data_IF_216595599425
#
_entry.id   IF_216595599425
#
_cell.length_a   1.000
_cell.length_b   1.000
_cell.length_c   1.000
_cell.angle_alpha   90.00
_cell.angle_beta   90.00
_cell.angle_gamma   90.00
#
_symmetry.space_group_name_H-M   'P 1'
#
loop_
_entity.id
_entity.type
_entity.pdbx_description
1 polymer ?
#
# COMPACT_ATOMS: atom_id res chain seq x y z
N UNK A 1 35.52 -7.41 -0.22
CA UNK A 1 35.65 -6.32 -0.34
C UNK A 1 33.54 -6.55 -0.23
N UNK A 2 33.26 -5.40 -0.64
CA UNK A 2 31.75 -5.47 -0.43
C UNK A 2 30.98 -4.01 -1.53
N UNK A 3 29.75 -4.31 -1.75
CA UNK A 3 29.09 -4.09 -2.98
C UNK A 3 27.80 -3.08 -1.87
N UNK A 4 28.12 -1.67 -2.46
CA UNK A 4 27.29 -0.42 -1.75
C UNK A 4 25.90 -0.03 -2.44
N UNK A 5 24.78 0.15 -1.79
CA UNK A 5 23.56 0.60 -2.45
C UNK A 5 23.15 1.85 -1.97
N UNK A 6 23.11 2.99 -2.22
CA UNK A 6 22.11 3.84 -1.91
C UNK A 6 21.01 4.28 -2.19
N UNK A 7 19.95 4.21 -1.35
CA UNK A 7 18.09 4.08 -1.74
C UNK A 7 17.77 5.75 -1.34
N UNK A 8 17.41 6.56 -2.04
CA UNK A 8 16.59 7.91 -2.01
C UNK A 8 15.54 7.49 -1.60
N UNK A 9 15.05 7.80 -0.11
CA UNK A 9 13.84 7.49 0.57
C UNK A 9 12.87 8.99 0.03
N UNK A 10 11.84 8.89 0.60
CA UNK A 10 10.71 10.49 0.50
C UNK A 10 10.35 10.44 1.96
N UNK A 11 9.83 11.37 1.80
CA UNK A 11 8.90 11.68 3.17
C UNK A 11 9.79 12.25 4.38
N UNK A 12 11.22 12.53 4.12
CA UNK A 12 12.23 13.00 5.23
C UNK A 12 12.93 12.12 6.04
N UNK A 13 12.69 10.48 5.54
CA UNK A 13 13.74 9.24 6.62
C UNK A 13 15.11 9.57 6.08
N UNK A 14 15.30 10.20 4.74
CA UNK A 14 17.01 10.45 4.65
C UNK A 14 17.28 9.26 3.55
N UNK A 15 18.58 9.30 2.78
CA UNK A 15 19.15 7.96 2.33
C UNK A 15 19.17 6.74 3.40
N UNK A 16 18.97 5.75 2.72
CA UNK A 16 19.69 4.37 3.08
C UNK A 16 20.58 3.99 2.23
N UNK A 17 21.54 3.80 3.27
CA UNK A 17 22.88 2.83 2.81
C UNK A 17 22.87 1.85 3.14
N UNK A 18 22.88 0.72 2.23
CA UNK A 18 23.06 -1.13 2.08
C UNK A 18 24.21 -1.61 1.92
N UNK A 19 24.73 -2.54 2.42
CA UNK A 19 25.97 -3.09 2.33
C UNK A 19 25.50 -4.37 1.70
N UNK A 20 26.11 -5.05 0.77
CA UNK A 20 25.84 -6.34 0.23
C UNK A 20 27.22 -7.44 0.25
N UNK A 21 27.59 -8.16 0.86
CA UNK A 21 28.51 -9.00 0.61
C UNK A 21 28.88 -9.60 -0.63
N UNK A 22 30.07 -10.14 -1.37
CA UNK A 22 29.89 -10.36 -2.38
C UNK A 22 29.10 -11.86 -2.97
N UNK A 23 29.02 -12.77 -2.08
CA UNK A 23 28.53 -13.84 -1.90
C UNK A 23 26.86 -14.25 -1.36
N UNK A 24 26.34 -12.96 -1.27
CA UNK A 24 25.14 -12.74 -0.42
C UNK A 24 24.22 -12.66 -1.79
N UNK A 25 23.18 -12.91 -2.48
CA UNK A 25 21.83 -12.61 -2.91
C UNK A 25 22.01 -11.05 -3.23
N UNK A 26 21.58 -10.66 -4.24
CA UNK A 26 21.65 -9.71 -4.69
C UNK A 26 20.99 -8.95 -5.91
N UNK A 27 19.73 -9.87 -5.66
CA UNK A 27 18.21 -9.20 -5.84
C UNK A 27 17.77 -8.34 -5.63
N UNK A 28 16.96 -7.72 -6.45
CA UNK A 28 15.91 -6.49 -5.45
C UNK A 28 14.83 -6.93 -4.35
N UNK A 29 14.48 -8.33 -4.72
CA UNK A 29 13.87 -8.89 -3.51
C UNK A 29 14.76 -8.82 -2.68
N UNK A 30 15.76 -9.64 -2.28
CA UNK A 30 16.92 -9.20 -1.25
C UNK A 30 17.26 -7.62 -0.61
N UNK A 31 17.56 -6.82 -1.74
CA UNK A 31 17.27 -5.34 -1.18
C UNK A 31 15.55 -4.75 -0.37
N UNK A 32 14.94 -5.19 -1.36
CA UNK A 32 13.72 -4.87 -0.36
C UNK A 32 13.44 -5.67 1.20
N UNK A 33 14.19 -6.90 1.13
CA UNK A 33 13.87 -7.86 2.43
C UNK A 33 15.14 -6.73 3.29
N UNK A 34 16.01 -6.44 2.80
CA UNK A 34 17.28 -5.54 3.95
C UNK A 34 16.06 -4.18 4.51
N UNK A 35 15.40 -3.74 3.44
CA UNK A 35 14.84 -2.15 3.75
C UNK A 35 13.50 -2.91 4.41
N UNK A 36 13.05 -3.76 4.19
CA UNK A 36 11.66 -3.84 5.25
C UNK A 36 12.25 -4.37 6.83
N UNK A 37 13.54 -4.58 6.98
CA UNK A 37 14.68 -5.09 8.06
C UNK A 37 14.59 -3.51 8.77
N UNK A 38 15.24 -2.90 7.62
CA UNK A 38 15.51 -1.30 8.72
C UNK A 38 14.07 -0.11 8.47
N UNK A 39 13.08 -0.39 8.09
CA UNK A 39 11.81 0.24 7.66
C UNK A 39 10.72 -0.52 8.14
N UNK A 40 9.73 0.70 8.24
CA UNK A 40 8.37 0.15 8.75
C UNK A 40 7.34 -0.29 7.30
N UNK A 41 8.11 -0.23 6.36
CA UNK A 41 7.20 -0.92 4.94
C UNK A 41 7.92 -2.27 5.12
N UNK A 42 6.76 -3.24 4.67
CA UNK A 42 7.02 -4.47 3.63
C UNK A 42 7.67 -4.61 2.28
N UNK A 43 8.12 -5.34 2.17
CA UNK A 43 8.76 -5.35 0.85
C UNK A 43 7.67 -5.93 -0.45
N UNK A 44 6.38 -5.90 -0.21
CA UNK A 44 5.43 -5.77 -0.98
C UNK A 44 4.86 -4.34 -1.24
N UNK A 45 4.95 -3.44 -0.12
CA UNK A 45 4.81 -2.06 0.05
C UNK A 45 6.23 -1.11 -0.93
N UNK A 46 7.23 -1.72 -1.37
CA UNK A 46 8.15 -0.83 -1.49
C UNK A 46 8.16 -1.01 -3.33
N UNK A 47 8.42 -0.39 -3.72
CA UNK A 47 8.76 0.12 -5.04
C UNK A 47 9.98 0.57 -5.69
N UNK A 48 10.82 -0.14 -6.15
CA UNK A 48 12.41 0.38 -6.33
C UNK A 48 12.19 1.37 -7.51
N UNK A 49 13.31 2.23 -7.91
CA UNK A 49 13.36 2.05 -9.48
C UNK A 49 14.52 3.10 -9.67
N UNK A 50 15.06 2.98 -10.64
CA UNK A 50 16.51 3.48 -10.95
C UNK A 50 17.10 4.71 -10.67
N UNK A 51 17.70 5.47 -10.96
CA UNK A 51 17.97 6.70 -11.40
C UNK A 51 17.49 7.43 -12.07
N UNK A 52 16.95 6.91 -13.40
CA UNK A 52 16.33 6.75 -14.91
C UNK A 52 14.89 6.93 -14.80
N UNK A 53 14.49 6.51 -13.84
CA UNK A 53 13.10 6.17 -13.28
C UNK A 53 12.68 4.50 -13.72
N UNK A 54 13.09 3.63 -14.48
CA UNK A 54 12.61 2.72 -14.84
C UNK A 54 12.49 1.37 -13.13
N UNK A 55 11.62 1.09 -13.01
CA UNK A 55 10.91 0.19 -12.12
C UNK A 55 11.86 -0.88 -12.28
N UNK A 56 12.05 -1.52 -11.24
CA UNK A 56 13.12 -2.69 -11.29
C UNK A 56 11.93 -3.90 -10.69
N UNK A 57 11.87 -4.76 -11.12
CA UNK A 57 11.74 -6.19 -10.46
C UNK A 57 12.38 -7.15 -9.20
N UNK A 58 11.64 -7.69 -8.58
CA UNK A 58 12.05 -8.83 -7.40
C UNK A 58 13.34 -9.39 -8.25
N UNK A 59 13.22 -9.86 -9.42
CA UNK A 59 14.39 -10.92 -9.69
C UNK A 59 15.27 -9.95 -10.62
N UNK A 60 15.10 -8.82 -11.07
CA UNK A 60 16.45 -7.69 -11.30
C UNK A 60 17.71 -8.09 -10.13
N UNK A 61 19.11 -8.37 -10.82
CA UNK A 61 20.06 -8.59 -10.11
C UNK A 61 20.98 -6.94 -10.12
N UNK A 62 20.80 -6.65 -9.27
CA UNK A 62 21.34 -4.91 -8.65
C UNK A 62 22.45 -4.79 -9.48
N UNK A 63 23.57 -5.91 -9.47
CA UNK A 63 25.14 -5.78 -9.93
C UNK A 63 25.64 -6.87 -10.85
N UNK A 64 24.83 -6.71 -11.80
CA UNK A 64 24.61 -8.12 -13.23
C UNK A 64 25.67 -7.11 -13.62
N UNK A 65 26.00 -5.84 -13.96
CA UNK A 65 26.69 -4.67 -15.58
C UNK A 65 27.46 -3.84 -14.63
N UNK A 66 27.53 -4.13 -13.22
CA UNK A 66 28.19 -3.15 -12.12
C UNK A 66 29.35 -3.63 -12.11
N UNK A 67 30.26 -2.25 -12.17
CA UNK A 67 31.70 -2.24 -11.63
C UNK A 67 31.96 -1.62 -10.69
N UNK A 68 32.77 -2.43 -9.35
CA UNK A 68 32.90 -1.61 -8.31
C UNK A 68 33.66 -0.32 -8.41
N UNK A 69 34.26 0.24 -9.34
CA UNK A 69 34.95 1.34 -9.56
C UNK A 69 34.11 2.51 -9.77
N UNK A 70 33.13 1.88 -10.10
CA UNK A 70 31.85 2.79 -10.22
C UNK A 70 30.76 3.97 -9.46
N UNK A 71 31.58 3.32 -8.38
CA UNK A 71 31.25 3.94 -6.44
C UNK A 71 29.38 3.33 -6.43
N UNK A 72 28.72 3.64 -5.41
CA UNK A 72 27.70 2.68 -4.76
C UNK A 72 26.71 2.70 -5.89
N UNK A 73 25.91 2.10 -6.00
CA UNK A 73 24.12 2.25 -7.00
C UNK A 73 23.46 3.05 -6.07
N UNK A 74 22.79 3.97 -6.79
CA UNK A 74 21.88 4.85 -6.28
C UNK A 74 20.43 4.49 -6.98
N UNK A 75 19.43 4.33 -5.90
CA UNK A 75 17.89 3.87 -6.58
C UNK A 75 17.22 4.73 -6.02
N UNK A 76 15.71 4.99 -6.04
CA UNK A 76 14.64 5.37 -5.48
C UNK A 76 13.25 4.37 -5.10
N UNK A 77 13.33 4.82 -3.92
CA UNK A 77 12.09 3.85 -3.08
C UNK A 77 11.33 4.96 -2.57
N UNK A 78 10.21 3.95 -3.24
CA UNK A 78 8.61 4.47 -3.60
C UNK A 78 7.98 3.51 -2.40
N UNK A 79 7.04 3.97 -1.97
CA UNK A 79 6.28 3.19 -0.94
C UNK A 79 4.95 3.14 -1.42
N UNK A 80 4.30 2.76 -1.60
CA UNK A 80 2.57 2.16 -1.91
C UNK A 80 1.72 1.21 -0.70
N UNK A 81 0.89 2.93 -0.48
CA UNK A 81 0.10 2.00 1.04
C UNK A 81 -0.46 0.96 0.21
N UNK A 82 -0.79 -0.22 0.52
CA UNK A 82 -1.52 -1.32 0.30
C UNK A 82 -3.17 -1.32 1.36
N UNK A 83 -3.48 -0.07 0.86
CA UNK A 83 -4.60 0.43 1.56
C UNK A 83 -6.33 0.84 0.66
N UNK A 84 -7.50 0.38 0.89
CA UNK A 84 -8.40 0.29 0.42
C UNK A 84 -9.12 -0.44 -0.35
N UNK A 85 -9.99 -0.64 1.08
CA UNK A 85 -11.11 -2.36 0.84
C UNK A 85 -12.03 -1.30 -0.89
N UNK A 86 -11.47 -2.15 -2.17
CA UNK A 86 -11.95 -1.87 -3.25
C UNK A 86 -13.61 -2.95 -3.02
N UNK A 87 -14.21 -2.04 -2.57
CA UNK A 87 -15.87 -2.80 -2.24
C UNK A 87 -16.62 -2.64 -3.41
N UNK A 88 -16.11 -3.19 -4.89
CA UNK A 88 -16.18 -3.12 -6.01
C UNK A 88 -16.20 -4.29 -6.85
N UNK A 89 -16.69 -5.49 -6.36
CA UNK A 89 -16.72 -6.60 -7.30
C UNK A 89 -16.50 -7.82 -6.48
N UNK A 90 -17.64 -8.03 -6.08
CA UNK A 90 -18.50 -9.07 -7.77
C UNK A 90 -20.00 -9.59 -6.95
N UNK A 91 -20.93 -8.69 -7.43
CA UNK A 91 -22.35 -9.26 -8.02
C UNK A 91 -22.66 -10.24 -8.85
N UNK A 92 -21.93 -11.63 -8.39
CA UNK A 92 -22.06 -13.10 -8.80
C UNK A 92 -23.16 -13.67 -8.19
N UNK A 93 -23.81 -13.95 -9.11
CA UNK A 93 -25.13 -14.52 -8.70
C UNK A 93 -25.03 -15.85 -7.67
N UNK A 94 -25.50 -15.91 -6.74
CA UNK A 94 -26.42 -16.85 -6.02
C UNK A 94 -27.74 -17.97 -6.20
N UNK A 95 -27.17 -19.13 -7.12
CA UNK A 95 -28.49 -19.74 -6.71
C UNK A 95 -28.50 -20.78 -5.79
N UNK A 96 -29.85 -20.60 -5.62
CA UNK A 96 -29.99 -21.46 -3.95
C UNK A 96 -29.75 -22.72 -4.13
N UNK A 97 -28.83 -23.50 -2.74
CA UNK A 97 -29.52 -24.17 -1.99
C UNK A 97 -29.18 -24.57 -0.75
N UNK A 98 -29.61 -25.34 0.10
CA UNK A 98 -29.93 -24.75 1.44
C UNK A 98 -28.90 -25.33 2.58
N UNK A 99 -29.15 -24.73 3.68
CA UNK A 99 -28.09 -25.02 4.85
C UNK A 99 -27.17 -24.48 5.43
N UNK A 100 -26.88 -23.47 6.32
CA UNK A 100 -26.34 -23.29 7.33
C UNK A 100 -26.31 -21.82 8.02
N UNK A 101 -27.20 -21.83 8.90
CA UNK A 101 -27.28 -21.29 10.04
C UNK A 101 -26.03 -19.86 10.15
N UNK A 102 -26.96 -18.80 9.85
CA UNK A 102 -25.69 -17.83 9.73
C UNK A 102 -26.47 -16.49 10.93
N UNK A 103 -26.14 -16.38 12.15
CA UNK A 103 -26.69 -15.31 12.73
C UNK A 103 -26.24 -13.84 12.24
N UNK A 104 -27.35 -12.84 11.87
CA UNK A 104 -26.80 -11.86 11.59
C UNK A 104 -26.84 -10.66 12.76
N UNK A 105 -26.20 -9.84 13.37
CA UNK A 105 -25.83 -9.18 14.27
C UNK A 105 -26.96 -7.41 13.19
N UNK A 106 -27.93 -7.11 13.18
CA UNK A 106 -28.03 -5.81 12.97
C UNK A 106 -28.05 -4.63 13.54
N UNK A 107 -26.94 -4.06 13.76
CA UNK A 107 -26.65 -3.50 14.58
C UNK A 107 -27.05 -1.74 13.65
N UNK A 108 -28.25 -1.79 12.87
CA UNK A 108 -28.57 -0.19 12.77
C UNK A 108 -30.22 0.29 13.24
N UNK A 109 -29.97 0.17 14.18
CA UNK A 109 -30.72 0.92 15.22
C UNK A 109 -30.97 1.71 15.58
N UNK A 110 -30.36 2.84 14.80
CA UNK A 110 -30.15 4.39 15.60
C UNK A 110 -30.43 5.79 14.12
N UNK A 111 -31.43 5.90 14.28
CA UNK A 111 -31.24 7.44 13.99
C UNK A 111 -31.57 7.71 12.34
N UNK A 112 -32.72 7.44 11.85
CA UNK A 112 -32.94 8.53 10.48
C UNK A 112 -34.59 7.92 10.41
N UNK A 113 -35.33 8.84 11.67
CA UNK A 113 -36.47 9.41 11.39
C UNK A 113 -36.60 11.33 11.26
N UNK A 114 -36.63 11.53 10.17
CA UNK A 114 -37.26 12.85 9.66
C UNK A 114 -37.55 12.80 8.26
N UNK A 115 -38.84 12.90 8.40
CA UNK A 115 -39.75 13.62 7.71
C UNK A 115 -40.91 13.10 7.38
N UNK A 116 -41.96 13.42 8.32
CA UNK A 116 -43.69 13.48 8.00
C UNK A 116 -43.90 14.88 8.18
N UNK A 117 -45.04 14.79 7.41
CA UNK A 117 -45.49 16.21 7.11
C UNK A 117 -46.70 16.56 8.21
N UNK A 118 -46.33 17.86 8.90
CA UNK A 118 -47.83 18.15 9.62
C UNK A 118 -48.41 19.62 9.10
N UNK A 119 -49.16 19.81 8.51
CA UNK A 119 -49.97 20.85 7.98
C UNK A 119 -50.69 21.71 9.07
N UNK A 120 -49.76 22.71 9.53
CA UNK A 120 -50.62 23.74 10.35
C UNK A 120 -51.38 24.77 10.14
N UNK A 121 -52.59 25.06 10.64
CA UNK A 121 -53.45 25.87 10.07
C UNK A 121 -53.50 27.21 10.50
N UNK A 122 -53.52 27.78 9.58
CA UNK A 122 -53.62 29.55 9.82
C UNK A 122 -54.88 29.92 10.33
N UNK A 123 -54.42 30.68 11.84
CA UNK A 123 -55.34 31.26 12.60
C UNK A 123 -54.50 33.03 12.41
N UNK A 124 -54.56 34.22 12.19
CA UNK A 124 -53.89 35.01 12.30
C UNK A 124 -55.33 35.90 12.73
N UNK A 125 -54.95 36.41 14.23
CA UNK A 125 -55.33 37.24 15.33
C UNK A 125 -54.66 38.83 14.61
N UNK A 126 -55.81 39.84 14.09
CA UNK A 126 -55.40 41.34 13.96
C UNK A 126 -56.20 41.64 14.68
N UNK A 127 -55.87 43.08 15.66
CA UNK A 127 -56.95 44.11 16.25
C UNK A 127 -57.39 44.86 14.93
#
# INVERSE_FOLDING_TARGET
MYFQVVINSFSGFGPFCLKFEPNEPCTVYDLKQKLASTTTFSAEEQKIRSLGGRILTDNDNLFQDYSIQDGPIILNLTVRLIGGRDSHQSRRKKTACDDAVLIQYNDTVALASRKGKEKESRKRKLA
#
